data_IF_855498356814
#
_entry.id   IF_855498356814
#
_cell.length_a   1.000
_cell.length_b   1.000
_cell.length_c   1.000
_cell.angle_alpha   90.00
_cell.angle_beta   90.00
_cell.angle_gamma   90.00
#
_symmetry.space_group_name_H-M   'P 1'
#
loop_
_entity.id
_entity.type
_entity.pdbx_description
1 polymer ?
#
# COMPACT_ATOMS: atom_id res chain seq x y z
N UNK A 1 -9.94 -4.05 3.30
CA UNK A 1 -9.87 -5.80 3.49
C UNK A 1 -8.69 -5.97 4.62
N UNK A 2 -7.51 -4.97 4.71
CA UNK A 2 -6.51 -5.03 5.52
C UNK A 2 -5.99 -3.39 6.14
N UNK A 3 -6.24 -3.11 7.23
CA UNK A 3 -6.31 -1.99 8.01
C UNK A 3 -5.11 -2.00 8.86
N UNK A 4 -4.06 -2.40 8.67
CA UNK A 4 -3.01 -2.58 9.75
C UNK A 4 -3.12 -3.62 10.82
N UNK A 5 -4.36 -4.59 10.81
CA UNK A 5 -4.24 -5.93 11.41
C UNK A 5 -3.32 -7.05 10.81
N UNK A 6 -2.34 -7.71 11.75
CA UNK A 6 -1.67 -9.06 10.64
C UNK A 6 -1.29 -10.05 11.56
N UNK A 7 -2.05 -11.40 11.03
CA UNK A 7 -2.31 -12.72 11.93
C UNK A 7 -0.62 -12.79 12.28
N UNK A 8 -0.31 -13.18 13.72
CA UNK A 8 1.05 -13.18 14.02
C UNK A 8 1.43 -14.24 13.81
N UNK A 9 0.72 -15.65 13.20
CA UNK A 9 1.40 -16.58 12.61
C UNK A 9 1.97 -16.18 11.88
N UNK A 10 1.71 -15.67 10.61
CA UNK A 10 2.22 -14.67 9.51
C UNK A 10 3.33 -14.01 9.74
N UNK A 11 3.23 -12.91 10.66
CA UNK A 11 3.96 -12.29 11.28
C UNK A 11 5.25 -12.94 12.01
N UNK A 12 5.08 -14.29 12.47
CA UNK A 12 6.15 -15.13 12.76
C UNK A 12 7.08 -15.51 11.43
N UNK A 13 6.52 -15.70 10.30
CA UNK A 13 6.95 -16.32 8.87
C UNK A 13 7.67 -15.30 8.35
N UNK A 14 8.03 -14.10 8.97
CA UNK A 14 8.47 -12.71 8.14
C UNK A 14 7.97 -11.46 7.83
N UNK A 15 6.48 -12.04 8.56
CA UNK A 15 5.11 -10.55 7.56
C UNK A 15 5.86 -10.31 5.92
N UNK A 16 6.06 -9.19 6.32
CA UNK A 16 5.82 -8.50 4.54
C UNK A 16 6.82 -8.64 4.20
N UNK A 17 7.84 -8.72 5.04
CA UNK A 17 9.21 -9.01 4.13
C UNK A 17 9.38 -10.34 3.60
N UNK A 18 8.16 -11.34 3.95
CA UNK A 18 8.43 -13.19 3.15
C UNK A 18 8.06 -12.62 1.66
N UNK A 19 8.15 -12.96 0.87
CA UNK A 19 7.97 -12.69 -0.91
C UNK A 19 6.49 -13.73 -1.09
N UNK A 20 6.23 -14.59 -0.20
CA UNK A 20 5.39 -15.73 -0.14
C UNK A 20 3.71 -14.29 0.66
N UNK A 21 4.17 -13.56 1.22
CA UNK A 21 2.68 -12.50 2.15
C UNK A 21 1.85 -12.26 0.62
N UNK A 22 2.17 -12.15 -0.52
CA UNK A 22 1.23 -11.96 -1.73
C UNK A 22 0.65 -12.62 -1.90
N UNK A 23 1.13 -14.06 -2.25
CA UNK A 23 -0.04 -15.22 -1.90
C UNK A 23 -0.58 -15.42 -0.71
N UNK A 24 -0.78 -15.13 0.32
CA UNK A 24 -1.11 -15.36 1.78
C UNK A 24 -2.36 -14.29 1.82
N UNK A 25 -1.89 -13.16 1.01
CA UNK A 25 -3.32 -12.06 0.53
C UNK A 25 -4.27 -12.39 -0.33
N UNK A 26 -3.76 -13.06 -1.45
CA UNK A 26 -4.26 -13.38 -2.70
C UNK A 26 -5.67 -14.11 -2.28
N UNK A 27 -5.08 -15.42 -1.14
CA UNK A 27 -5.70 -16.70 -0.91
C UNK A 27 -6.80 -15.95 0.40
N UNK A 28 -6.47 -15.03 0.96
CA UNK A 28 -7.79 -14.30 1.56
C UNK A 28 -8.52 -13.31 0.91
N UNK A 29 -8.06 -13.02 0.09
CA UNK A 29 -8.72 -11.89 -0.98
C UNK A 29 -9.80 -12.67 -2.04
N UNK A 30 -9.30 -14.31 -2.36
CA UNK A 30 -10.08 -14.93 -2.74
C UNK A 30 -11.55 -15.95 -2.02
N UNK A 31 -11.35 -15.54 -0.62
CA UNK A 31 -12.19 -16.20 0.40
C UNK A 31 -13.08 -14.42 0.78
N UNK A 32 -12.54 -13.89 0.60
CA UNK A 32 -13.24 -12.66 0.54
C UNK A 32 -14.11 -12.20 -0.35
N UNK A 33 -13.78 -12.70 -1.60
CA UNK A 33 -14.56 -12.63 -3.20
C UNK A 33 -15.96 -13.73 -3.07
N UNK A 34 -15.44 -14.77 -2.83
CA UNK A 34 -16.55 -16.05 -2.24
C UNK A 34 -17.53 -15.97 -1.61
N UNK A 35 -17.35 -15.00 -0.71
CA UNK A 35 -18.26 -15.04 0.83
C UNK A 35 -19.24 -13.71 0.69
N UNK A 36 -18.81 -12.59 0.07
CA UNK A 36 -18.93 -11.57 0.13
C UNK A 36 -19.51 -10.26 -1.12
N UNK A 37 -18.81 -10.97 -1.88
CA UNK A 37 -19.06 -10.03 -3.40
C UNK A 37 -20.93 -10.14 -3.70
N UNK A 38 -21.48 -11.01 -2.90
CA UNK A 38 -23.04 -11.19 -3.36
C UNK A 38 -23.63 -10.01 -2.37
N UNK A 39 -23.28 -9.00 -1.75
CA UNK A 39 -23.41 -8.57 -0.83
C UNK A 39 -22.87 -7.19 -1.03
N UNK A 40 -21.57 -7.06 -1.05
CA UNK A 40 -20.60 -5.87 -1.31
C UNK A 40 -19.65 -5.80 -2.84
N UNK A 41 -20.12 -4.27 -3.40
CA UNK A 41 -19.36 -4.08 -4.87
C UNK A 41 -18.43 -3.57 -4.85
N UNK A 42 -17.76 -2.93 -3.48
CA UNK A 42 -16.77 -2.29 -3.33
C UNK A 42 -15.64 -2.42 -2.12
N UNK A 43 -14.68 -2.87 -2.88
CA UNK A 43 -13.49 -3.22 -1.98
C UNK A 43 -12.33 -2.88 -2.32
N UNK A 44 -11.42 -2.61 -0.98
CA UNK A 44 -10.40 -1.77 -0.76
C UNK A 44 -9.20 -2.73 0.28
N UNK A 45 -8.53 -3.12 -1.04
CA UNK A 45 -7.88 -4.23 -0.55
C UNK A 45 -6.58 -3.87 0.78
N UNK A 46 -5.82 -2.45 0.27
CA UNK A 46 -4.75 -2.29 1.91
C UNK A 46 -5.33 -0.43 1.82
N UNK A 47 -5.49 0.02 3.02
CA UNK A 47 -5.38 0.99 4.00
C UNK A 47 -4.16 1.92 3.92
N UNK A 48 -4.11 2.51 3.57
CA UNK A 48 -2.39 3.52 3.70
C UNK A 48 -1.60 2.68 3.54
N UNK A 49 -1.18 2.09 2.33
CA UNK A 49 0.13 1.68 2.28
C UNK A 49 1.27 2.44 3.20
N UNK A 50 1.41 3.83 2.92
CA UNK A 50 2.78 4.39 3.25
C UNK A 50 2.94 4.63 5.27
N UNK A 51 1.59 4.29 5.86
CA UNK A 51 1.48 4.10 7.16
C UNK A 51 1.92 3.03 7.30
N UNK A 52 2.01 1.73 6.92
CA UNK A 52 2.47 0.38 7.56
C UNK A 52 3.67 0.84 6.59
N UNK A 53 4.54 0.80 6.13
CA UNK A 53 5.69 0.84 5.92
C UNK A 53 6.38 1.99 6.32
N UNK A 54 6.19 3.55 6.58
CA UNK A 54 6.64 4.34 6.99
C UNK A 54 6.52 4.23 8.80
N UNK A 55 5.34 4.08 8.75
CA UNK A 55 5.26 4.07 10.43
C UNK A 55 5.45 3.00 11.25
N UNK A 56 4.80 1.78 10.80
CA UNK A 56 4.98 0.39 11.27
C UNK A 56 6.50 -0.22 11.17
N UNK A 57 7.15 -0.09 9.93
CA UNK A 57 8.17 -0.64 9.85
C UNK A 57 9.65 0.17 9.65
N UNK A 58 9.77 2.32 9.39
CA UNK A 58 10.65 2.52 9.94
C UNK A 58 10.92 3.63 10.39
N UNK A 59 9.66 3.90 11.43
CA UNK A 59 9.96 4.96 12.17
C UNK A 59 9.51 3.70 13.46
N UNK A 60 8.87 3.13 13.45
CA UNK A 60 8.57 1.88 14.62
C UNK A 60 7.25 2.58 15.52
N UNK A 61 6.73 4.04 15.40
CA UNK A 61 5.63 4.15 16.42
C UNK A 61 3.67 4.10 16.12
N UNK A 62 3.78 3.16 14.87
CA UNK A 62 2.47 2.10 14.63
C UNK A 62 3.09 0.84 14.81
N UNK A 63 1.78 -0.53 15.05
CA UNK A 63 2.38 -1.60 14.73
C UNK A 63 2.85 -2.27 12.97
N UNK A 64 3.87 -2.72 13.66
CA UNK A 64 4.61 -3.96 14.74
C UNK A 64 5.22 -2.87 15.05
N UNK A 65 5.85 -2.11 15.45
CA UNK A 65 6.69 -1.14 16.40
C UNK A 65 7.71 -1.41 16.23
N UNK A 66 8.70 -1.84 14.72
CA UNK A 66 10.22 -2.35 14.37
C UNK A 66 10.38 -1.01 13.68
N UNK A 67 11.89 -1.30 13.87
CA UNK A 67 12.55 -0.03 13.41
C UNK A 67 13.50 -0.87 12.18
N UNK A 68 13.33 -1.01 10.80
CA UNK A 68 14.02 -2.01 9.74
C UNK A 68 14.54 -0.34 9.17
N UNK A 69 15.99 -0.94 8.45
CA UNK A 69 16.68 -0.62 7.21
C UNK A 69 15.83 0.28 6.03
N UNK A 70 15.99 1.45 5.26
CA UNK A 70 15.70 1.71 4.32
C UNK A 70 15.67 0.74 3.05
N UNK A 71 16.11 -0.39 3.17
CA UNK A 71 16.19 -0.90 1.80
C UNK A 71 15.25 -2.51 2.43
N UNK A 72 15.15 -2.70 3.55
CA UNK A 72 14.09 -3.73 4.30
C UNK A 72 12.91 -3.11 4.01
N UNK A 73 12.42 -2.16 4.56
CA UNK A 73 11.29 -0.86 4.21
C UNK A 73 10.88 -0.64 2.61
N UNK A 74 11.91 -0.40 1.83
CA UNK A 74 11.36 -0.94 0.60
C UNK A 74 11.09 -2.49 0.22
N UNK A 75 11.34 -3.17 0.47
CA UNK A 75 10.71 -4.48 0.16
C UNK A 75 9.56 -4.72 0.51
N UNK A 76 9.40 -4.41 1.61
CA UNK A 76 8.16 -4.54 2.40
C UNK A 76 6.94 -3.40 1.51
N UNK A 77 7.61 -2.18 1.16
CA UNK A 77 6.47 -1.41 0.01
C UNK A 77 6.26 -2.58 -1.39
N UNK A 78 7.45 -2.76 -1.71
CA UNK A 78 7.22 -3.78 -2.72
C UNK A 78 6.01 -4.94 -2.75
N UNK A 79 6.70 -5.64 -1.65
CA UNK A 79 6.15 -6.87 -1.10
C UNK A 79 4.56 -6.77 -0.81
N UNK A 80 3.94 -5.29 -0.24
CA UNK A 80 2.47 -4.81 -0.09
C UNK A 80 1.59 -4.65 -1.25
N UNK A 81 2.57 -3.70 -2.26
CA UNK A 81 1.80 -4.02 -3.58
C UNK A 81 1.63 -5.20 -4.31
N UNK A 82 2.55 -6.19 -4.44
CA UNK A 82 2.25 -7.31 -5.20
C UNK A 82 1.16 -8.07 -4.36
N UNK A 83 1.08 -7.90 -3.29
CA UNK A 83 -0.01 -8.62 -2.69
C UNK A 83 -1.58 -7.65 -2.92
N UNK A 84 -1.47 -6.60 -3.29
CA UNK A 84 -2.49 -5.96 -3.71
C UNK A 84 -2.62 -6.09 -5.12
N UNK A 85 -2.14 -6.44 -5.68
CA UNK A 85 -1.79 -7.06 -7.30
C UNK A 85 -2.77 -8.27 -7.39
N UNK A 86 -2.31 -8.65 -6.42
CA UNK A 86 -2.88 -10.79 -6.46
C UNK A 86 -4.02 -10.76 -5.71
N UNK A 87 -4.58 -9.54 -5.00
CA UNK A 87 -5.41 -9.51 -4.20
C UNK A 87 -6.90 -8.71 -5.51
N UNK A 88 -6.51 -8.37 -6.15
CA UNK A 88 -7.32 -7.34 -7.00
C UNK A 88 -7.88 -8.90 -8.10
N UNK A 89 -6.56 -9.38 -8.91
CA UNK A 89 -6.69 -10.58 -9.67
C UNK A 89 -7.54 -11.63 -8.79
N UNK A 90 -7.33 -12.41 -7.51
CA UNK A 90 -8.32 -13.33 -6.99
C UNK A 90 -9.91 -12.56 -7.08
N UNK A 91 -9.76 -11.35 -6.40
CA UNK A 91 -11.27 -10.66 -6.46
C UNK A 91 -12.19 -10.56 -7.35
N UNK A 92 -11.37 -10.44 -8.75
CA UNK A 92 -12.44 -10.09 -10.08
C UNK A 92 -12.42 -11.31 -10.80
N UNK A 93 -11.54 -12.65 -9.89
CA UNK A 93 -11.30 -13.83 -10.74
C UNK A 93 -12.59 -14.88 -9.74
N UNK A 94 -13.02 -14.44 -8.31
CA UNK A 94 -13.68 -15.20 -7.75
C UNK A 94 -14.79 -14.49 -6.86
N UNK A 95 -15.25 -13.38 -7.63
CA UNK A 95 -16.66 -12.53 -7.10
C UNK A 95 -17.55 -13.26 -8.13
N UNK A 96 -19.00 -13.65 -7.34
CA UNK A 96 -20.13 -13.58 -8.31
C UNK A 96 -20.55 -12.91 -9.08
N UNK A 97 -20.38 -11.39 -8.87
CA UNK A 97 -21.37 -10.28 -9.64
C UNK A 97 -19.69 -9.61 -9.73
N UNK A 98 -20.15 -8.40 -10.91
CA UNK A 98 -19.31 -7.48 -10.99
C UNK A 98 -18.73 -6.83 -9.88
N UNK A 99 -17.80 -6.31 -9.31
CA UNK A 99 -16.86 -5.67 -8.40
C UNK A 99 -16.18 -4.56 -8.96
N UNK A 100 -16.20 -3.58 -8.31
CA UNK A 100 -15.27 -2.46 -8.01
C UNK A 100 -13.55 -2.62 -6.97
N UNK A 101 -12.55 -2.60 -7.60
CA UNK A 101 -11.57 -2.84 -6.18
C UNK A 101 -10.43 -1.72 -6.64
N UNK A 102 -10.14 -1.36 -5.15
CA UNK A 102 -9.28 -0.32 -5.24
C UNK A 102 -8.19 -0.51 -3.90
N UNK A 103 -7.03 0.56 -3.79
CA UNK A 103 -6.93 0.57 -2.61
C UNK A 103 -6.79 2.06 -1.83
N UNK A 104 -6.44 2.43 -0.79
CA UNK A 104 -6.64 3.46 0.09
C UNK A 104 -5.49 4.52 0.43
N UNK A 105 -4.68 5.23 -0.62
CA UNK A 105 -3.38 5.79 0.05
C UNK A 105 -3.53 6.71 0.72
N UNK A 106 -2.85 7.25 0.93
CA UNK A 106 -2.85 8.54 2.24
C UNK A 106 -1.21 9.21 1.56
N UNK A 107 -1.32 10.15 2.13
CA UNK A 107 -0.23 10.95 1.56
C UNK A 107 -0.63 13.41 1.30
N UNK A 108 -0.09 13.75 1.00
CA UNK A 108 -0.20 15.10 1.12
C UNK A 108 0.31 15.33 -0.48
N UNK A 109 -0.70 16.89 -0.62
CA UNK A 109 -1.04 16.93 -2.22
C UNK A 109 -0.15 18.36 -1.84
N UNK A 110 0.70 18.67 -2.42
CA UNK A 110 1.34 19.80 -2.83
C UNK A 110 0.51 20.95 -3.98
N UNK A 111 0.16 22.16 -4.28
CA UNK A 111 -0.29 22.78 -4.88
C UNK A 111 0.95 23.46 -4.95
N UNK A 112 1.04 24.47 -6.50
CA UNK A 112 2.00 25.85 -6.63
C UNK A 112 1.43 27.27 -5.97
N UNK A 113 2.24 27.52 -5.34
CA UNK A 113 1.57 28.57 -4.32
C UNK A 113 1.07 29.95 -5.68
N UNK A 114 2.03 29.94 -6.82
CA UNK A 114 1.42 30.88 -7.96
C UNK A 114 1.35 30.15 -9.44
N UNK A 115 1.32 30.60 -10.85
CA UNK A 115 1.30 30.20 -11.84
C UNK A 115 3.11 30.27 -12.34
N UNK A 116 3.98 30.64 -11.24
CA UNK A 116 5.24 31.29 -11.72
C UNK A 116 6.47 29.17 -12.18
N UNK A 117 6.95 29.29 -12.88
CA UNK A 117 7.22 27.73 -13.04
C UNK A 117 8.21 27.25 -12.13
N UNK A 118 9.03 28.48 -11.21
CA UNK A 118 9.15 28.16 -9.77
C UNK A 118 8.26 27.62 -9.10
N UNK A 119 7.18 28.03 -9.16
CA UNK A 119 6.00 27.12 -7.71
C UNK A 119 6.15 26.17 -8.61
N UNK A 120 5.59 26.06 -9.57
CA UNK A 120 4.85 24.67 -10.31
C UNK A 120 6.18 23.58 -10.13
N UNK A 121 7.52 23.98 -9.98
CA UNK A 121 8.70 23.15 -10.03
C UNK A 121 8.67 22.80 -8.50
N UNK A 122 8.14 23.48 -7.85
CA UNK A 122 8.40 22.73 -6.28
C UNK A 122 7.17 22.16 -5.46
N UNK A 123 6.10 22.70 -6.58
CA UNK A 123 4.91 21.76 -5.92
C UNK A 123 5.28 20.22 -5.91
N UNK A 124 5.43 20.19 -7.64
CA UNK A 124 5.94 18.87 -7.98
C UNK A 124 7.26 17.71 -7.01
N UNK A 125 8.21 19.14 -7.34
CA UNK A 125 9.22 18.09 -5.90
C UNK A 125 8.61 17.83 -4.76
N UNK A 126 7.64 18.12 -4.34
CA UNK A 126 7.01 17.92 -2.94
C UNK A 126 6.54 16.68 -3.25
N UNK A 127 5.21 16.85 -4.41
CA UNK A 127 3.96 15.95 -4.69
C UNK A 127 4.91 14.37 -5.38
N UNK A 128 6.53 14.29 -6.02
CA UNK A 128 6.94 13.31 -6.70
C UNK A 128 7.61 13.22 -6.52
N UNK A 129 8.73 13.80 -5.37
CA UNK A 129 9.74 13.90 -4.58
C UNK A 129 9.57 12.40 -4.04
N UNK A 130 10.61 11.74 -4.06
CA UNK A 130 10.91 10.37 -3.26
C UNK A 130 11.63 11.04 -1.33
N UNK A 131 12.42 11.99 -1.16
CA UNK A 131 12.85 12.23 -0.13
C UNK A 131 12.67 13.55 0.70
N UNK A 132 11.94 13.38 1.38
CA UNK A 132 11.24 14.30 2.58
C UNK A 132 12.58 14.17 3.41
N UNK A 133 13.18 15.72 3.71
CA UNK A 133 14.52 15.66 4.67
C UNK A 133 13.64 15.64 6.30
N UNK A 134 12.92 16.33 6.41
CA UNK A 134 11.91 16.51 7.87
C UNK A 134 11.88 14.94 8.72
N UNK A 135 11.45 14.20 7.26
CA UNK A 135 10.88 12.88 8.24
C UNK A 135 11.43 11.57 7.71
N UNK A 136 12.59 11.57 6.54
CA UNK A 136 13.37 11.16 5.70
C UNK A 136 12.40 9.86 5.31
N UNK A 137 11.56 10.18 4.97
CA UNK A 137 9.95 9.31 4.15
C UNK A 137 8.93 9.96 3.34
N UNK A 138 9.01 9.67 2.22
CA UNK A 138 8.14 10.31 0.92
C UNK A 138 6.40 9.89 1.63
N UNK A 139 5.61 10.87 1.52
CA UNK A 139 4.19 10.49 1.83
C UNK A 139 3.34 10.74 0.32
N UNK A 140 4.06 10.95 -0.56
CA UNK A 140 3.92 10.17 -1.63
C UNK A 140 3.00 9.48 -2.31
N UNK A 141 1.56 9.72 -2.75
CA UNK A 141 1.35 8.84 -3.31
C UNK A 141 1.37 8.03 -4.86
N UNK A 142 2.13 9.30 -5.80
CA UNK A 142 1.98 8.58 -6.36
C UNK A 142 3.03 7.35 -6.81
N UNK A 143 4.18 7.53 -6.07
CA UNK A 143 4.93 6.25 -5.50
C UNK A 143 4.04 5.12 -5.69
N UNK A 144 3.23 5.00 -4.62
CA UNK A 144 2.71 3.80 -4.01
C UNK A 144 1.41 3.20 -5.64
N UNK A 145 1.00 4.08 -6.16
CA UNK A 145 0.16 4.17 -7.52
C UNK A 145 1.14 3.61 -8.62
N UNK A 146 1.96 4.03 -8.83
CA UNK A 146 2.89 4.02 -10.07
C UNK A 146 3.21 2.18 -9.69
N UNK A 147 3.64 2.20 -8.69
CA UNK A 147 4.09 -0.05 -7.85
C UNK A 147 2.82 -0.61 -8.10
N UNK A 148 1.65 -0.04 -7.90
CA UNK A 148 0.54 -0.63 -7.81
C UNK A 148 0.40 -1.08 -9.71
N UNK A 149 -0.05 0.02 -10.31
CA UNK A 149 0.17 -0.26 -11.98
C UNK A 149 1.41 -1.65 -12.21
N UNK A 150 2.13 -1.90 -11.73
CA UNK A 150 3.24 -2.58 -12.38
C UNK A 150 2.64 -4.07 -11.75
N UNK A 151 1.57 -4.13 -11.32
CA UNK A 151 1.21 -5.25 -10.45
C UNK A 151 -0.24 -6.09 -10.91
N UNK A 152 -0.95 -4.94 -11.22
CA UNK A 152 -2.11 -5.42 -11.56
C UNK A 152 -1.82 -5.86 -13.52
#
# INVERSE_FOLDING_TARGET
MFHWEFPQALYEKGGWLNPEVADWFGEYAKVVAERFSDICEYFITINEPQCVVGLGHLSGVHAPGVKMSIKDTFQIAHNLMKAHGQAVINLRKYAVRDIKVGYAPTGGVAYPYTDKPEDIEAAKKVYFGFYNPMDNWTWNVAWFSDLSLIHI
#
